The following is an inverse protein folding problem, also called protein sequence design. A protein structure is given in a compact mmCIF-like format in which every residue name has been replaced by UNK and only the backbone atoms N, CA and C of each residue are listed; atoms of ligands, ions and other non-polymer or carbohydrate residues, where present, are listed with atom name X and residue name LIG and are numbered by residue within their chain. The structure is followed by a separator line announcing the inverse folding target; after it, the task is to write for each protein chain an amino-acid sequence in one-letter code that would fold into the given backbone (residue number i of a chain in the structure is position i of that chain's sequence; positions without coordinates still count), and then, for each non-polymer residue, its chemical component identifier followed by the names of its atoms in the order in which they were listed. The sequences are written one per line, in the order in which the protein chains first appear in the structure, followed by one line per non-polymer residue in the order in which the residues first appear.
data_IF_732892915898
#
_entry.id   IF_732892915898
#
_cell.length_a   1.000
_cell.length_b   1.000
_cell.length_c   1.000
_cell.angle_alpha   90.00
_cell.angle_beta   90.00
_cell.angle_gamma   90.00
#
_symmetry.space_group_name_H-M   'P 1'
#
loop_
_entity.id
_entity.type
_entity.pdbx_description
1 polymer ?
#
# COMPACT_ATOMS: atom_id res chain seq x y z
N UNK A 1 70.86 -43.03 -31.22
CA UNK A 1 71.60 -43.62 -29.88
C UNK A 1 71.27 -42.92 -28.89
N UNK A 2 70.20 -42.75 -28.14
CA UNK A 2 69.49 -44.02 -27.34
C UNK A 2 68.78 -43.63 -26.54
N UNK A 3 67.10 -43.33 -27.05
CA UNK A 3 66.52 -43.91 -25.63
C UNK A 3 65.82 -44.02 -24.81
N UNK A 4 64.13 -43.77 -24.64
CA UNK A 4 63.66 -43.86 -23.10
C UNK A 4 62.38 -43.24 -23.67
N UNK A 5 62.11 -43.93 -24.16
CA UNK A 5 60.09 -44.01 -23.91
C UNK A 5 59.57 -44.74 -21.97
N UNK A 6 58.80 -44.17 -21.90
CA UNK A 6 58.54 -44.47 -19.95
C UNK A 6 56.94 -43.86 -19.79
N UNK A 7 56.42 -44.98 -19.33
CA UNK A 7 54.75 -44.63 -19.22
C UNK A 7 54.37 -44.08 -18.20
N UNK A 8 53.10 -43.86 -18.14
CA UNK A 8 51.97 -43.37 -17.46
C UNK A 8 51.22 -42.64 -16.99
N UNK A 9 50.11 -42.34 -16.16
CA UNK A 9 49.12 -42.03 -15.25
C UNK A 9 48.88 -40.75 -15.05
N UNK A 10 47.70 -40.35 -16.20
CA UNK A 10 46.31 -39.55 -15.23
C UNK A 10 45.64 -39.77 -14.15
N UNK A 11 45.36 -39.57 -13.08
CA UNK A 11 44.22 -38.41 -13.03
C UNK A 11 44.13 -37.09 -13.00
N UNK A 12 42.93 -36.48 -13.29
CA UNK A 12 41.86 -35.75 -12.79
C UNK A 12 42.34 -34.63 -11.83
N UNK A 13 42.19 -33.35 -11.61
CA UNK A 13 41.33 -32.46 -10.83
C UNK A 13 41.57 -31.15 -11.51
N UNK A 14 40.46 -31.11 -11.95
CA UNK A 14 39.46 -29.02 -11.95
C UNK A 14 39.51 -29.34 -10.65
N UNK A 15 40.08 -28.30 -9.94
CA UNK A 15 39.46 -27.85 -8.84
C UNK A 15 40.22 -26.17 -8.72
N UNK A 16 39.48 -25.18 -8.90
CA UNK A 16 39.61 -23.70 -8.39
C UNK A 16 38.62 -22.93 -8.97
N UNK A 17 37.24 -23.29 -8.33
CA UNK A 17 36.14 -22.04 -8.83
C UNK A 17 36.16 -21.37 -7.76
N UNK A 18 36.85 -19.80 -7.49
CA UNK A 18 36.91 -19.46 -6.56
C UNK A 18 35.82 -18.85 -6.11
N UNK A 19 34.47 -18.99 -5.49
CA UNK A 19 33.27 -18.73 -5.28
C UNK A 19 33.29 -18.07 -3.83
N UNK A 20 33.52 -16.90 -3.94
CA UNK A 20 33.49 -15.83 -2.62
C UNK A 20 32.20 -15.45 -2.12
N UNK A 21 31.89 -16.44 -1.61
CA UNK A 21 30.61 -16.59 -0.42
C UNK A 21 30.67 -15.00 0.43
N UNK A 22 29.16 -14.30 -0.02
CA UNK A 22 28.63 -13.05 0.44
C UNK A 22 28.64 -13.70 1.69
N UNK A 23 28.68 -13.67 2.42
CA UNK A 23 28.20 -13.82 4.60
C UNK A 23 27.26 -13.05 4.32
N UNK A 24 25.68 -13.46 3.83
CA UNK A 24 25.02 -12.57 4.40
C UNK A 24 24.58 -12.85 5.74
N UNK A 25 24.14 -11.90 6.63
CA UNK A 25 24.09 -12.21 8.05
C UNK A 25 22.75 -12.92 8.77
N UNK A 26 22.32 -13.55 9.28
CA UNK A 26 20.66 -14.21 9.02
C UNK A 26 19.76 -13.25 9.75
N UNK A 27 20.19 -11.82 10.33
CA UNK A 27 19.43 -10.55 9.90
C UNK A 27 19.12 -10.06 8.91
N UNK A 28 19.82 -10.10 7.67
CA UNK A 28 19.50 -9.79 6.32
C UNK A 28 18.17 -10.66 5.65
N UNK A 29 18.71 -12.09 5.86
CA UNK A 29 17.86 -12.83 5.54
C UNK A 29 16.70 -12.67 5.57
N UNK A 30 16.53 -12.66 6.88
CA UNK A 30 15.18 -12.35 7.91
C UNK A 30 14.20 -11.03 7.04
N UNK A 31 15.13 -10.16 6.53
CA UNK A 31 14.47 -8.54 6.24
C UNK A 31 14.41 -9.24 4.76
N UNK A 32 14.71 -9.83 3.68
CA UNK A 32 14.59 -9.86 2.45
C UNK A 32 13.70 -10.90 2.41
N UNK A 33 13.54 -12.29 3.26
CA UNK A 33 12.33 -12.79 3.39
C UNK A 33 10.90 -11.95 3.69
N UNK A 34 11.10 -11.26 4.64
CA UNK A 34 10.07 -10.67 4.91
C UNK A 34 9.68 -9.32 4.18
N UNK A 35 10.61 -8.78 3.19
CA UNK A 35 10.08 -7.94 2.01
C UNK A 35 9.91 -8.77 1.25
N UNK A 36 10.36 -9.99 0.79
CA UNK A 36 9.12 -10.65 -0.33
C UNK A 36 8.30 -10.94 0.32
N UNK A 37 7.64 -11.41 1.02
CA UNK A 37 6.69 -11.58 2.06
C UNK A 37 5.59 -10.54 1.92
N UNK A 38 6.09 -9.57 1.99
CA UNK A 38 4.99 -8.16 1.76
C UNK A 38 5.26 -7.78 0.10
N UNK A 39 5.69 -8.10 -0.92
CA UNK A 39 5.64 -7.80 -2.17
C UNK A 39 4.78 -9.15 -2.84
N UNK A 40 4.87 -10.21 -2.16
CA UNK A 40 3.84 -11.50 -2.28
C UNK A 40 2.59 -11.04 -2.25
N UNK A 41 1.98 -10.01 -1.18
CA UNK A 41 1.00 -9.85 -0.53
C UNK A 41 0.35 -8.52 -1.28
N UNK A 42 0.73 -8.02 -2.39
CA UNK A 42 0.75 -6.84 -3.07
C UNK A 42 -0.28 -7.39 -4.12
N UNK A 43 -1.76 -7.56 -3.37
CA UNK A 43 -3.38 -7.64 -4.52
C UNK A 43 -3.12 -6.24 -5.50
N UNK A 44 -3.21 -6.62 -6.83
CA UNK A 44 -3.56 -5.34 -7.66
C UNK A 44 -5.29 -4.89 -7.19
N UNK A 45 -4.65 -3.60 -6.77
CA UNK A 45 -6.06 -2.47 -6.88
C UNK A 45 -6.99 -2.54 -7.07
N UNK A 46 -8.41 -2.83 -7.33
CA UNK A 46 -9.25 -3.01 -8.07
C UNK A 46 -9.92 -0.86 -8.46
N UNK A 47 -9.80 -1.19 -9.74
CA UNK A 47 -9.98 0.26 -10.43
C UNK A 47 -11.31 1.06 -9.59
N UNK A 48 -12.19 0.62 -9.11
CA UNK A 48 -13.25 1.35 -8.54
C UNK A 48 -12.80 1.77 -6.91
N UNK A 49 -11.51 1.18 -6.86
CA UNK A 49 -10.88 1.65 -5.47
C UNK A 49 -10.53 3.37 -4.97
N UNK A 50 -9.77 3.91 -6.51
CA UNK A 50 -9.64 5.18 -6.19
C UNK A 50 -11.10 6.12 -6.75
N UNK A 51 -12.19 5.90 -7.45
CA UNK A 51 -13.05 6.28 -6.75
C UNK A 51 -13.68 6.30 -5.84
N UNK A 52 -13.38 5.45 -5.08
CA UNK A 52 -13.93 5.62 -3.84
C UNK A 52 -13.87 5.93 -2.96
N UNK A 53 -11.92 6.35 -2.60
CA UNK A 53 -11.20 6.91 -1.99
C UNK A 53 -11.56 8.26 -1.76
N UNK A 54 -11.36 8.78 -3.47
CA UNK A 54 -11.22 9.86 -3.60
C UNK A 54 -13.20 11.01 -3.41
N UNK A 55 -14.00 10.48 -3.92
CA UNK A 55 -15.15 11.07 -4.47
C UNK A 55 -16.40 10.34 -3.09
N UNK A 56 -16.38 9.03 -2.66
CA UNK A 56 -17.14 8.48 -1.68
C UNK A 56 -17.48 9.70 -0.60
N UNK A 57 -19.06 10.14 -0.24
CA UNK A 57 -19.19 11.21 0.66
C UNK A 57 -18.86 12.49 0.26
N UNK A 58 -17.96 12.72 -0.65
CA UNK A 58 -17.09 13.94 -0.38
C UNK A 58 -18.44 15.46 -0.96
N UNK A 59 -18.96 14.98 -1.79
CA UNK A 59 -19.68 15.99 -2.22
C UNK A 59 -22.05 15.64 -1.89
N UNK A 60 -22.06 16.56 -2.01
CA UNK A 60 -23.60 16.51 -1.61
C UNK A 60 -24.75 15.75 -2.77
N UNK A 61 -25.20 15.07 -1.98
CA UNK A 61 -26.63 14.70 -3.24
C UNK A 61 -27.81 15.60 -3.97
N UNK A 62 -27.03 16.39 -5.43
CA UNK A 62 -28.41 17.08 -5.40
C UNK A 62 -29.72 16.38 -6.11
N UNK A 63 -29.72 14.99 -5.79
CA UNK A 63 -30.92 14.85 -5.79
C UNK A 63 -31.75 14.53 -4.34
N UNK A 64 -31.29 14.29 -3.42
CA UNK A 64 -31.89 14.60 -1.92
C UNK A 64 -32.20 15.74 -1.89
N UNK A 65 -31.37 17.03 -2.25
CA UNK A 65 -31.85 18.17 -1.98
C UNK A 65 -33.26 18.46 -2.63
N UNK A 66 -33.71 17.70 -3.57
CA UNK A 66 -34.66 17.77 -4.36
C UNK A 66 -36.06 16.66 -4.14
N UNK A 67 -35.62 15.96 -3.11
CA UNK A 67 -36.21 14.93 -2.22
C UNK A 67 -36.38 13.68 -3.40
N UNK A 68 -35.43 13.44 -4.71
CA UNK A 68 -35.64 12.31 -5.69
C UNK A 68 -34.47 11.12 -5.11
N UNK A 69 -33.93 11.18 -4.37
CA UNK A 69 -32.56 10.65 -4.12
C UNK A 69 -33.36 9.32 -3.71
N UNK A 70 -33.50 7.85 -4.07
CA UNK A 70 -34.50 7.03 -4.34
C UNK A 70 -33.40 5.85 -3.02
N UNK A 71 -31.82 6.33 -3.17
CA UNK A 71 -30.59 5.71 -1.92
C UNK A 71 -30.20 6.41 -1.34
N UNK A 72 -31.16 6.92 -0.45
CA UNK A 72 -31.39 7.43 0.72
C UNK A 72 -31.65 6.34 1.79
N UNK A 73 -32.35 4.95 1.42
CA UNK A 73 -33.09 4.20 2.25
C UNK A 73 -32.88 3.26 1.58
N UNK A 74 -32.97 1.69 1.53
CA UNK A 74 -31.49 1.78 2.22
C UNK A 74 -30.17 3.05 2.44
N UNK A 75 -29.58 3.34 3.08
CA UNK A 75 -28.66 4.15 3.29
C UNK A 75 -27.19 3.74 2.01
N UNK A 76 -27.74 3.87 0.97
CA UNK A 76 -26.64 3.52 0.34
C UNK A 76 -26.08 4.01 -0.96
N UNK A 77 -26.47 5.56 -0.53
CA UNK A 77 -26.30 6.62 -1.56
C UNK A 77 -24.26 6.85 -1.52
N UNK A 78 -23.98 7.68 -2.75
CA UNK A 78 -22.32 7.81 -2.42
C UNK A 78 -22.47 9.03 -2.55
N UNK A 79 -23.09 9.88 -2.68
CA UNK A 79 -23.10 11.57 -2.34
C UNK A 79 -23.64 11.19 -0.85
N UNK A 80 -22.80 12.19 0.17
CA UNK A 80 -23.78 13.01 1.54
C UNK A 80 -25.23 13.35 1.45
N UNK A 81 -25.80 13.17 2.64
CA UNK A 81 -27.30 13.63 2.73
C UNK A 81 -27.42 14.91 3.60
N UNK A 82 -26.59 14.34 5.05
CA UNK A 82 -26.50 15.50 6.10
C UNK A 82 -24.84 15.54 6.38
N UNK A 83 -24.64 16.77 6.85
CA UNK A 83 -23.17 16.97 6.90
C UNK A 83 -22.39 15.94 7.99
N UNK A 84 -23.10 15.44 9.38
CA UNK A 84 -22.55 14.67 9.62
C UNK A 84 -22.36 13.13 8.99
N UNK A 85 -22.20 12.69 7.91
CA UNK A 85 -22.38 11.89 6.68
C UNK A 85 -21.07 12.58 5.73
N UNK A 86 -20.62 13.74 5.45
CA UNK A 86 -19.72 13.97 4.46
C UNK A 86 -18.48 13.69 5.24
N UNK A 87 -17.30 13.25 4.11
CA UNK A 87 -16.14 13.07 4.32
C UNK A 87 -15.38 14.07 3.37
N UNK A 88 -14.20 14.22 4.47
CA UNK A 88 -13.01 15.13 3.45
C UNK A 88 -12.16 13.88 3.01
N UNK A 89 -11.69 14.77 1.67
CA UNK A 89 -11.08 13.84 0.80
C UNK A 89 -9.45 13.57 1.00
N UNK A 90 -9.14 12.12 1.42
CA UNK A 90 -8.00 12.29 1.59
C UNK A 90 -6.39 12.74 0.78
N UNK A 91 -6.09 13.29 1.17
CA UNK A 91 -4.47 14.03 0.23
C UNK A 91 -3.44 13.57 0.32
N UNK A 92 -2.55 13.15 -0.12
CA UNK A 92 -1.74 13.39 -0.05
C UNK A 92 -0.40 13.88 -0.05
N UNK A 93 0.40 15.32 0.82
CA UNK A 93 1.43 15.66 0.61
C UNK A 93 2.66 15.46 -0.04
N UNK A 94 2.90 16.65 -0.20
CA UNK A 94 4.47 16.21 -1.37
C UNK A 94 5.37 15.61 0.08
N UNK A 95 5.41 16.26 1.47
CA UNK A 95 6.30 15.70 2.12
C UNK A 95 5.96 13.83 2.39
N UNK A 96 5.24 13.40 1.69
CA UNK A 96 4.34 11.99 1.98
C UNK A 96 3.29 11.91 3.39
N UNK A 97 3.05 12.70 3.96
CA UNK A 97 2.12 12.98 5.09
C UNK A 97 0.52 13.45 4.58
N UNK A 98 -0.59 12.90 5.06
CA UNK A 98 -2.08 13.41 4.81
C UNK A 98 -2.17 14.22 5.21
N UNK A 99 -3.02 14.86 5.04
CA UNK A 99 -3.92 16.00 5.35
C UNK A 99 -4.57 15.80 6.75
N UNK A 100 -5.04 14.71 6.99
CA UNK A 100 -5.89 14.48 8.32
C UNK A 100 -4.97 13.02 8.65
N UNK A 101 -4.68 12.49 10.35
CA UNK A 101 -4.44 11.66 10.89
C UNK A 101 -5.52 10.34 10.15
N UNK A 102 -4.88 9.15 9.66
CA UNK A 102 -6.35 8.38 9.57
C UNK A 102 -6.48 7.51 11.74
N UNK A 103 -5.56 7.96 12.39
CA UNK A 103 -5.34 6.90 13.51
C UNK A 103 -6.44 7.76 14.57
N UNK A 104 -5.35 9.46 14.49
CA UNK A 104 -6.40 10.11 15.37
C UNK A 104 -7.09 11.11 15.27
N UNK A 105 -8.08 10.57 16.31
CA UNK A 105 -9.74 11.47 16.12
C UNK A 105 -9.52 12.81 16.73
N UNK A 106 -10.32 13.54 15.39
CA UNK A 106 -10.61 14.92 16.05
C UNK A 106 -11.48 15.01 17.37
N UNK A 107 -11.12 15.94 18.49
CA UNK A 107 -12.10 15.95 20.04
C UNK A 107 -12.79 16.78 19.71
N UNK A 108 -12.53 18.00 18.92
CA UNK A 108 -13.76 19.02 18.12
C UNK A 108 -14.78 18.91 17.38
N UNK A 109 -14.59 17.58 16.94
CA UNK A 109 -15.55 17.41 15.97
C UNK A 109 -17.14 17.02 16.39
N UNK A 110 -17.99 17.74 15.99
CA UNK A 110 -19.06 17.70 16.39
C UNK A 110 -20.22 16.52 15.71
N UNK A 111 -20.20 15.15 16.30
CA UNK A 111 -20.55 13.93 15.54
C UNK A 111 -22.04 14.42 14.95
N UNK A 112 -23.09 15.21 15.73
CA UNK A 112 -24.42 15.28 15.53
C UNK A 112 -24.54 16.43 14.37
N UNK A 113 -24.00 17.20 14.88
CA UNK A 113 -24.32 18.41 13.24
C UNK A 113 -23.12 18.19 12.46
N UNK A 114 -21.71 17.25 12.32
CA UNK A 114 -20.97 17.25 11.80
C UNK A 114 -19.83 18.62 10.96
N UNK A 115 -19.37 19.37 12.00
CA UNK A 115 -18.79 20.67 12.25
C UNK A 115 -17.46 20.20 13.12
N UNK A 116 -16.27 20.21 12.43
CA UNK A 116 -15.13 21.21 13.13
C UNK A 116 -15.02 22.37 13.15
N UNK A 117 -14.48 23.04 14.08
CA UNK A 117 -14.11 24.63 14.54
C UNK A 117 -13.01 24.67 13.62
N UNK A 118 -11.86 23.63 13.77
CA UNK A 118 -10.94 24.10 12.82
C UNK A 118 -10.98 23.39 11.09
N UNK A 119 -12.56 23.89 10.73
CA UNK A 119 -12.46 23.36 9.28
C UNK A 119 -12.06 21.79 8.50
N UNK A 120 -11.80 21.89 7.10
CA UNK A 120 -11.08 21.20 6.20
C UNK A 120 -9.93 21.18 6.45
N UNK A 121 -9.20 21.84 7.26
CA UNK A 121 -7.31 21.65 7.53
C UNK A 121 -7.09 20.76 8.39
#
# INVERSE_FOLDING_TARGET
MTTGAGNQDLPSRYAANFATTLHYDAKDIQITKMAEKIMATTQQEKPNHYNYLKEFRVEQCQSFLQHKCNQHRPFICFNWHFMNQRRRRPIRKRDGTFNYSADNYCTKYDETTGICPDGDE
#
